data_IF_576102163236
#
_entry.id   IF_576102163236
#
_cell.length_a   1.000
_cell.length_b   1.000
_cell.length_c   1.000
_cell.angle_alpha   90.00
_cell.angle_beta   90.00
_cell.angle_gamma   90.00
#
_symmetry.space_group_name_H-M   'P 1'
#
loop_
_entity.id
_entity.type
_entity.pdbx_description
1 polymer ?
#
# COMPACT_ATOMS: atom_id res chain seq x y z
N UNK A 1 5.62 22.80 -13.70
CA UNK A 1 5.68 22.77 -12.45
C UNK A 1 4.95 22.74 -11.78
N UNK A 2 3.45 21.94 -10.71
CA UNK A 2 2.92 22.11 -10.08
C UNK A 2 2.75 23.01 -8.85
N UNK A 3 2.25 23.81 -8.32
CA UNK A 3 3.07 24.99 -7.62
C UNK A 3 2.44 24.28 -6.13
N UNK A 4 1.78 23.60 -5.85
CA UNK A 4 1.28 22.47 -4.61
C UNK A 4 0.30 21.74 -5.04
N UNK A 5 0.32 20.34 -3.95
CA UNK A 5 -0.73 19.29 -4.32
C UNK A 5 -2.00 19.79 -2.92
N UNK A 6 -2.96 19.19 -3.61
CA UNK A 6 -4.77 19.85 -3.18
C UNK A 6 -4.92 18.51 -2.52
N UNK A 7 -5.60 18.21 -1.49
CA UNK A 7 -6.61 17.27 -1.50
C UNK A 7 -8.38 18.01 -0.80
N UNK A 8 -8.98 17.30 -1.40
CA UNK A 8 -10.24 18.76 -1.59
C UNK A 8 -11.46 17.47 -0.88
N UNK A 9 -12.20 18.08 0.18
CA UNK A 9 -13.62 17.34 0.30
C UNK A 9 -14.46 17.88 -0.34
N UNK A 10 -15.54 16.95 -1.15
CA UNK A 10 -16.36 17.36 -1.89
C UNK A 10 -17.45 16.55 -1.79
N UNK A 11 -18.81 17.33 -1.19
CA UNK A 11 -19.89 16.41 -1.17
C UNK A 11 -20.26 15.78 -3.13
N UNK A 12 -20.35 14.48 -2.95
CA UNK A 12 -20.41 13.69 -4.09
C UNK A 12 -21.98 14.08 -4.66
N UNK A 13 -22.78 14.34 -4.27
CA UNK A 13 -23.95 14.71 -4.82
C UNK A 13 -24.12 15.98 -5.07
N UNK A 14 -23.94 17.19 -4.44
CA UNK A 14 -23.95 18.42 -5.12
C UNK A 14 -22.79 19.30 -5.69
N UNK A 15 -21.20 18.35 -5.73
CA UNK A 15 -20.20 18.91 -5.94
C UNK A 15 -19.54 19.97 -5.35
N UNK A 16 -20.20 20.28 -3.99
CA UNK A 16 -19.78 21.82 -3.10
C UNK A 16 -18.44 21.36 -2.04
N UNK A 17 -17.78 21.77 -2.01
CA UNK A 17 -16.09 21.78 -1.88
C UNK A 17 -16.66 22.13 -0.52
N UNK A 18 -16.49 21.22 1.09
CA UNK A 18 -16.58 21.90 2.09
C UNK A 18 -15.11 22.12 3.02
N UNK A 19 -14.04 21.89 2.40
CA UNK A 19 -12.82 22.61 2.10
C UNK A 19 -11.44 21.94 1.57
N UNK A 20 -10.54 22.21 1.88
CA UNK A 20 -8.85 21.67 0.99
C UNK A 20 -7.74 21.86 1.92
N UNK A 21 -7.11 20.93 2.17
CA UNK A 21 -5.82 20.40 2.62
C UNK A 21 -5.29 21.29 1.20
N UNK A 22 -4.05 21.97 1.77
CA UNK A 22 -3.05 22.20 0.54
C UNK A 22 -1.44 22.06 1.21
N UNK A 23 -0.34 21.03 0.54
CA UNK A 23 0.76 20.97 0.61
C UNK A 23 1.58 21.46 -0.23
N UNK A 24 3.07 21.69 0.48
CA UNK A 24 4.37 21.73 -0.39
C UNK A 24 3.79 20.52 -2.13
N UNK A 25 4.13 20.06 -3.22
CA UNK A 25 3.90 20.10 -4.63
C UNK A 25 4.74 18.50 -3.91
N UNK A 26 3.89 17.31 -4.83
CA UNK A 26 4.93 16.39 -4.94
C UNK A 26 5.38 16.00 -6.04
N UNK A 27 6.89 15.31 -6.23
CA UNK A 27 7.56 15.81 -7.07
C UNK A 27 7.35 14.79 -8.02
N UNK A 28 7.49 15.55 -9.43
CA UNK A 28 6.97 15.29 -10.95
C UNK A 28 8.35 14.00 -11.40
N UNK A 29 8.14 12.84 -11.91
CA UNK A 29 6.73 12.44 -12.27
C UNK A 29 6.45 11.80 -10.87
N UNK A 30 5.09 11.79 -10.18
CA UNK A 30 4.51 11.06 -9.26
C UNK A 30 3.24 10.10 -9.88
N UNK A 31 3.52 8.84 -9.68
CA UNK A 31 2.02 8.17 -9.76
C UNK A 31 1.16 7.86 -8.25
N UNK A 32 -0.36 8.74 -8.09
CA UNK A 32 -0.84 9.05 -7.12
C UNK A 32 -1.75 7.87 -6.72
N UNK A 33 -1.53 7.41 -5.45
CA UNK A 33 -2.78 6.74 -5.03
C UNK A 33 -3.12 7.75 -3.67
N UNK A 34 -4.57 7.42 -3.49
CA UNK A 34 -5.41 7.88 -2.50
C UNK A 34 -5.87 6.69 -2.09
N UNK A 35 -5.59 6.14 -0.33
CA UNK A 35 -6.20 5.12 0.16
C UNK A 35 -7.07 5.52 1.19
N UNK A 36 -8.06 4.95 1.27
CA UNK A 36 -9.16 5.16 2.54
C UNK A 36 -9.19 4.48 3.74
N UNK A 37 -8.50 5.54 4.68
CA UNK A 37 -8.52 4.68 6.10
C UNK A 37 -9.66 3.92 6.41
N UNK A 38 -9.19 2.77 7.04
CA UNK A 38 -10.40 1.71 6.85
C UNK A 38 -11.70 2.06 8.47
N UNK A 39 -10.95 2.65 9.43
CA UNK A 39 -11.56 3.05 10.60
C UNK A 39 -12.22 4.50 10.49
N UNK A 40 -10.84 5.06 10.92
CA UNK A 40 -11.04 7.01 10.80
C UNK A 40 -11.63 7.19 9.40
N UNK A 41 -12.29 8.69 9.79
CA UNK A 41 -12.79 9.61 8.51
C UNK A 41 -11.33 10.18 7.97
N UNK A 42 -10.43 9.59 7.25
CA UNK A 42 -9.21 9.92 7.18
C UNK A 42 -8.50 9.34 5.48
N UNK A 43 -7.65 10.07 4.82
CA UNK A 43 -7.09 9.53 3.18
C UNK A 43 -5.60 9.42 3.97
N UNK A 44 -5.14 8.49 3.03
CA UNK A 44 -3.37 8.41 3.14
C UNK A 44 -3.49 8.72 1.10
N UNK A 45 -2.48 10.05 1.20
CA UNK A 45 -2.21 9.96 -0.58
C UNK A 45 -0.75 9.63 -0.46
N UNK A 46 -0.59 8.83 -1.14
CA UNK A 46 1.04 8.25 -1.38
C UNK A 46 1.19 8.78 -2.77
N UNK A 47 2.60 9.20 -2.88
CA UNK A 47 3.31 9.85 -3.90
C UNK A 47 4.73 8.33 -4.03
N UNK A 48 4.50 7.69 -4.87
CA UNK A 48 5.47 6.80 -5.36
C UNK A 48 6.45 7.10 -6.34
N UNK A 49 7.20 8.15 -6.82
CA UNK A 49 8.45 8.34 -7.37
C UNK A 49 9.62 7.40 -7.58
N UNK A 50 9.73 6.50 -8.63
CA UNK A 50 10.34 5.31 -8.98
C UNK A 50 12.06 5.56 -7.88
N UNK A 51 12.57 6.86 -8.44
CA UNK A 51 13.62 7.29 -8.52
C UNK A 51 13.94 8.08 -7.04
N UNK A 52 13.38 8.96 -7.23
CA UNK A 52 12.88 10.26 -5.88
C UNK A 52 12.54 9.82 -4.66
N UNK A 53 11.85 8.72 -4.44
CA UNK A 53 11.36 7.80 -3.24
C UNK A 53 9.80 8.10 -2.98
N UNK A 54 9.54 7.63 -1.83
CA UNK A 54 8.16 7.65 -1.83
C UNK A 54 7.57 8.71 -1.19
N UNK A 55 6.84 10.17 -0.81
CA UNK A 55 6.01 10.56 -0.04
C UNK A 55 4.49 10.14 0.31
N UNK A 56 4.26 10.37 1.55
CA UNK A 56 2.94 10.80 2.31
C UNK A 56 2.35 12.13 2.22
N UNK A 57 0.96 12.37 2.09
CA UNK A 57 0.02 13.04 2.68
C UNK A 57 -1.11 12.60 4.02
N UNK A 58 -1.62 12.53 5.08
CA UNK A 58 -2.44 12.40 5.42
C UNK A 58 -3.22 13.33 5.81
N UNK A 59 -4.53 13.28 5.48
CA UNK A 59 -5.61 14.60 5.65
C UNK A 59 -6.65 13.62 6.40
N UNK A 60 -7.44 14.09 7.47
CA UNK A 60 -8.33 14.12 8.50
C UNK A 60 -9.67 14.38 8.33
N UNK A 61 -10.51 14.05 8.28
CA UNK A 61 -12.11 14.52 8.19
C UNK A 61 -12.75 14.40 9.54
N UNK A 62 -13.06 15.52 9.71
CA UNK A 62 -14.10 15.42 10.83
C UNK A 62 -15.35 16.49 10.82
N UNK A 63 -16.64 16.97 11.44
CA UNK A 63 -17.68 17.79 11.36
C UNK A 63 -17.15 18.77 10.97
N UNK A 64 -16.07 19.17 10.69
CA UNK A 64 -15.39 20.58 9.54
C UNK A 64 -14.88 20.37 8.84
N UNK A 65 -13.55 21.37 8.38
CA UNK A 65 -12.97 21.35 7.28
C UNK A 65 -12.30 20.13 7.17
N UNK A 66 -11.49 19.69 6.00
CA UNK A 66 -10.27 18.83 6.56
C UNK A 66 -8.92 19.49 6.68
N UNK A 67 -8.22 18.34 7.80
CA UNK A 67 -7.09 18.79 8.45
C UNK A 67 -6.00 18.27 8.07
N UNK A 68 -4.66 18.65 7.51
CA UNK A 68 -3.58 17.79 7.82
C UNK A 68 -2.85 17.22 8.66
N UNK A 69 -2.55 15.80 8.76
CA UNK A 69 -2.01 15.32 9.99
C UNK A 69 -0.32 15.35 8.91
N UNK A 70 0.65 16.16 10.05
CA UNK A 70 2.29 16.26 9.64
C UNK A 70 2.92 14.23 9.58
N UNK A 71 3.74 14.59 9.11
CA UNK A 71 3.97 12.73 8.58
C UNK A 71 5.83 13.06 8.56
N UNK A 72 6.09 11.66 9.17
CA UNK A 72 7.49 11.51 9.13
C UNK A 72 7.92 11.07 7.37
N UNK A 73 7.18 10.78 6.44
CA UNK A 73 7.02 10.68 5.14
C UNK A 73 7.23 12.39 3.70
N UNK A 74 6.49 13.08 5.13
CA UNK A 74 6.33 14.39 4.34
C UNK A 74 7.75 14.79 3.53
N UNK A 75 8.97 14.30 4.07
CA UNK A 75 10.16 14.77 3.67
C UNK A 75 10.71 14.11 2.37
N UNK A 76 9.79 12.92 2.01
CA UNK A 76 10.47 11.45 1.41
C UNK A 76 11.24 10.36 1.90
N UNK A 77 10.76 9.20 1.77
CA UNK A 77 11.64 8.10 1.66
C UNK A 77 11.99 7.29 0.53
N UNK A 78 12.73 6.25 0.71
CA UNK A 78 12.77 5.59 -0.20
C UNK A 78 11.73 4.86 -0.82
N UNK A 79 11.82 4.84 -2.19
CA UNK A 79 10.94 3.77 -3.10
C UNK A 79 10.25 2.68 -2.35
N UNK A 80 8.88 3.04 -2.10
CA UNK A 80 8.03 1.78 -1.82
C UNK A 80 6.59 2.08 -2.41
N UNK A 81 5.47 0.57 -2.26
CA UNK A 81 4.90 0.35 -2.51
C UNK A 81 3.59 0.23 -1.71
N UNK A 82 2.40 0.42 -1.36
CA UNK A 82 1.34 0.70 -0.62
C UNK A 82 1.20 -0.88 -0.45
N UNK A 83 1.16 -1.96 0.80
CA UNK A 83 0.58 -3.25 0.88
C UNK A 83 -0.94 -2.88 1.88
N UNK A 84 -1.10 -2.23 2.64
CA UNK A 84 -2.36 -2.17 3.08
C UNK A 84 -2.09 -1.48 4.44
N UNK A 85 -3.72 -1.05 5.66
CA UNK A 85 -3.67 -1.02 6.51
C UNK A 85 -3.81 -1.92 7.57
N UNK A 86 -3.06 -2.03 8.84
CA UNK A 86 -3.19 -2.91 8.94
C UNK A 86 -4.98 -3.70 9.84
N UNK A 87 -4.96 -5.10 10.26
CA UNK A 87 -6.22 -5.42 10.90
C UNK A 87 -7.01 -4.36 11.85
N UNK A 88 -6.27 -4.12 12.77
CA UNK A 88 -7.00 -3.01 13.80
C UNK A 88 -6.34 -1.17 13.34
N UNK A 89 -6.40 -1.43 12.10
CA UNK A 89 -6.26 0.45 11.70
C UNK A 89 -5.09 1.07 12.22
N UNK A 90 -4.18 0.69 13.43
CA UNK A 90 -3.44 1.29 13.52
C UNK A 90 -1.68 1.90 12.65
N UNK A 91 -1.55 0.96 11.81
CA UNK A 91 -0.51 1.14 10.84
C UNK A 91 -0.38 0.99 9.69
N UNK A 92 0.21 1.40 8.75
CA UNK A 92 0.55 1.40 7.31
C UNK A 92 1.35 0.51 7.36
N UNK A 93 1.69 -0.76 5.99
CA UNK A 93 2.76 -1.32 5.79
C UNK A 93 3.11 -0.86 4.31
N UNK A 94 4.41 -0.67 3.97
CA UNK A 94 5.07 -0.33 2.78
C UNK A 94 5.97 -1.25 2.53
N UNK A 95 5.92 -1.88 1.59
CA UNK A 95 7.08 -2.51 0.46
C UNK A 95 8.19 -1.66 0.12
N UNK A 96 9.12 -2.01 0.40
CA UNK A 96 10.75 -1.82 -0.77
C UNK A 96 11.35 -2.42 -1.53
N UNK A 97 12.41 -2.08 -1.82
CA UNK A 97 12.79 -3.49 -2.60
C UNK A 97 13.36 -4.32 -2.56
N UNK A 98 13.77 -4.20 -0.51
CA UNK A 98 14.33 -5.49 -0.19
C UNK A 98 13.97 -5.58 1.05
N UNK A 99 12.82 -4.98 1.63
CA UNK A 99 11.92 -4.79 3.32
C UNK A 99 10.67 -4.56 3.39
N UNK A 100 10.01 -5.08 4.14
CA UNK A 100 8.73 -4.66 4.65
C UNK A 100 8.81 -3.49 5.59
N UNK A 101 8.40 -2.32 5.90
CA UNK A 101 8.61 -1.34 6.46
C UNK A 101 7.18 -1.15 7.17
N UNK A 102 7.41 -1.03 8.10
CA UNK A 102 5.68 -0.50 8.81
C UNK A 102 5.33 0.23 9.62
N UNK A 103 4.36 1.01 9.67
CA UNK A 103 4.73 2.79 10.28
C UNK A 103 3.29 2.82 11.03
N UNK A 104 3.41 3.68 12.10
CA UNK A 104 2.32 3.67 13.00
C UNK A 104 1.29 5.01 12.10
N UNK A 105 -0.10 4.81 12.24
CA UNK A 105 -1.14 5.79 11.86
C UNK A 105 -1.43 6.63 13.24
N UNK A 106 -1.74 7.79 12.77
CA UNK A 106 -1.57 8.49 11.35
C UNK A 106 -0.49 8.99 11.36
N UNK A 107 0.67 9.57 11.89
CA UNK A 107 2.25 10.18 11.97
C UNK A 107 2.94 9.31 11.21
N UNK A 108 2.55 8.57 10.22
CA UNK A 108 3.68 7.31 9.70
C UNK A 108 4.94 7.21 10.20
N UNK A 109 5.09 7.25 12.03
CA UNK A 109 6.33 6.88 12.41
C UNK A 109 7.11 5.51 12.20
N UNK A 110 8.45 4.88 11.70
CA UNK A 110 8.36 3.82 11.62
C UNK A 110 8.63 3.25 12.89
N UNK A 111 7.81 1.80 13.01
CA UNK A 111 7.75 1.16 14.18
C UNK A 111 8.98 0.15 14.06
N UNK A 112 8.93 -0.68 12.40
CA UNK A 112 9.81 -2.07 11.91
C UNK A 112 10.07 -1.75 10.71
N UNK A 113 11.33 -2.83 10.25
CA UNK A 113 11.72 -2.95 9.29
C UNK A 113 12.64 -4.41 8.88
N UNK A 114 11.84 -5.02 8.15
CA UNK A 114 12.32 -6.44 8.04
C UNK A 114 12.75 -6.83 6.77
N UNK A 115 13.69 -7.38 6.84
CA UNK A 115 14.37 -7.82 5.19
C UNK A 115 13.18 -8.84 4.69
N UNK A 116 13.33 -8.99 3.26
CA UNK A 116 13.14 -9.73 2.59
C UNK A 116 14.10 -11.13 2.27
N UNK A 117 13.23 -11.99 2.11
CA UNK A 117 14.52 -13.12 1.78
C UNK A 117 15.37 -12.82 0.58
N UNK A 118 16.74 -13.33 0.98
CA UNK A 118 17.89 -12.60 -0.17
C UNK A 118 17.75 -13.00 -1.60
N UNK A 119 17.13 -13.96 -1.57
CA UNK A 119 16.93 -14.28 -3.59
C UNK A 119 15.33 -13.49 -3.92
N UNK A 120 14.38 -13.10 -3.18
CA UNK A 120 13.73 -12.71 -3.12
C UNK A 120 13.31 -11.19 -3.84
N UNK A 121 12.87 -10.81 -5.23
CA UNK A 121 12.83 -9.16 -6.21
C UNK A 121 10.89 -9.03 -5.58
N UNK A 122 11.38 -8.30 -4.83
CA UNK A 122 9.71 -7.88 -4.74
C UNK A 122 9.37 -6.89 -5.80
N UNK A 123 8.05 -6.82 -5.76
CA UNK A 123 7.35 -5.96 -7.03
C UNK A 123 6.83 -4.85 -6.78
N UNK A 124 7.25 -4.37 -5.56
CA UNK A 124 6.15 -3.27 -4.86
C UNK A 124 4.63 -3.89 -4.70
N UNK A 125 4.36 -4.43 -4.70
CA UNK A 125 3.02 -4.82 -4.52
C UNK A 125 2.53 -5.85 -3.36
N UNK A 126 1.30 -6.06 -2.70
CA UNK A 126 1.11 -6.53 -1.77
C UNK A 126 -0.40 -6.27 -0.98
N UNK A 127 -0.54 -7.12 0.11
CA UNK A 127 -2.28 -7.29 0.75
C UNK A 127 -2.08 -7.42 2.02
N UNK A 128 -2.97 -6.78 2.79
CA UNK A 128 -3.02 -7.33 4.06
C UNK A 128 -4.42 -7.59 3.81
N UNK A 129 -4.44 -9.52 4.57
CA UNK A 129 -6.08 -10.02 4.32
C UNK A 129 -5.62 -10.71 6.01
N UNK A 130 -6.83 -10.48 6.65
CA UNK A 130 -6.85 -10.90 7.72
C UNK A 130 -5.73 -10.15 8.65
N UNK A 131 -5.58 -10.77 9.47
CA UNK A 131 -4.53 -10.53 10.17
C UNK A 131 -2.70 -11.18 9.55
N UNK A 132 -2.85 -10.98 8.30
CA UNK A 132 -1.66 -11.60 7.43
C UNK A 132 -1.16 -10.35 6.47
N UNK A 133 -0.33 -10.26 6.11
CA UNK A 133 0.15 -9.17 5.17
C UNK A 133 1.48 -10.25 4.05
N UNK A 134 0.62 -10.04 3.09
CA UNK A 134 1.50 -10.78 1.59
C UNK A 134 2.19 -9.84 0.41
N UNK A 135 3.45 -9.98 0.06
CA UNK A 135 3.86 -9.21 -0.48
C UNK A 135 4.31 -9.72 -1.81
N UNK A 136 3.73 -9.70 -2.70
CA UNK A 136 4.13 -10.22 -4.03
C UNK A 136 5.67 -9.84 -4.75
N UNK A 137 6.30 -10.78 -5.43
CA UNK A 137 7.42 -10.54 -5.90
C UNK A 137 7.98 -11.77 -6.90
N UNK A 138 8.86 -12.23 -7.20
CA UNK A 138 9.74 -13.43 -7.73
C UNK A 138 11.27 -13.57 -7.45
N UNK A 139 11.51 -15.16 -7.73
CA UNK A 139 12.61 -15.31 -7.73
C UNK A 139 13.77 -14.94 -8.43
N UNK A 140 14.72 -14.59 -7.84
CA UNK A 140 15.24 -13.78 -7.90
C UNK A 140 16.62 -15.03 -9.10
N UNK A 141 16.34 -16.16 -8.90
CA UNK A 141 17.64 -16.73 -9.53
C UNK A 141 16.59 -17.85 -11.01
N UNK A 142 15.09 -17.38 -10.95
CA UNK A 142 14.38 -18.05 -12.03
C UNK A 142 13.39 -17.26 -12.90
N UNK A 143 13.03 -16.27 -11.91
CA UNK A 143 12.14 -15.42 -12.25
C UNK A 143 10.66 -15.56 -12.04
N UNK A 144 10.44 -16.67 -11.16
CA UNK A 144 9.12 -17.02 -11.01
C UNK A 144 8.25 -16.37 -10.17
N UNK A 145 7.02 -16.57 -9.80
CA UNK A 145 6.07 -15.86 -9.14
C UNK A 145 6.51 -16.11 -7.44
N UNK A 146 6.58 -15.28 -6.80
CA UNK A 146 7.31 -15.68 -5.37
C UNK A 146 6.20 -14.76 -4.36
N UNK A 147 5.80 -15.46 -3.40
CA UNK A 147 5.33 -14.37 -1.96
C UNK A 147 5.98 -14.52 -0.97
N UNK A 148 5.97 -13.46 0.07
CA UNK A 148 6.44 -13.20 1.26
C UNK A 148 5.38 -12.87 2.22
N UNK A 149 4.64 -14.08 3.27
CA UNK A 149 4.44 -14.02 4.31
C UNK A 149 4.64 -13.43 5.37
N UNK A 150 4.26 -12.46 6.31
CA UNK A 150 4.52 -12.03 7.49
C UNK A 150 3.08 -12.04 8.54
N UNK A 151 3.31 -12.28 9.93
CA UNK A 151 2.43 -12.23 10.79
C UNK A 151 1.79 -10.77 10.73
N UNK A 152 1.08 -10.69 11.62
CA UNK A 152 0.44 -9.49 12.46
C UNK A 152 1.30 -8.60 12.96
N UNK A 153 2.33 -8.79 12.95
CA UNK A 153 3.27 -7.56 13.76
C UNK A 153 4.16 -7.07 12.64
N UNK A 154 4.29 -7.61 11.82
CA UNK A 154 5.26 -7.79 10.36
C UNK A 154 6.85 -7.45 10.88
N UNK A 155 6.94 -8.29 12.06
CA UNK A 155 8.56 -8.25 12.14
C UNK A 155 9.07 -9.75 11.85
N UNK A 156 8.12 -10.67 11.49
CA UNK A 156 8.15 -12.54 11.11
C UNK A 156 7.83 -12.18 9.97
N UNK A 157 8.94 -12.63 9.00
CA UNK A 157 8.35 -13.26 7.84
C UNK A 157 8.70 -14.66 7.04
N UNK A 158 8.28 -15.09 6.15
CA UNK A 158 8.74 -15.83 5.48
C UNK A 158 8.26 -16.44 4.04
N UNK A 159 9.03 -17.03 3.37
CA UNK A 159 8.39 -17.61 1.80
C UNK A 159 7.23 -18.82 1.69
N UNK A 160 6.24 -18.27 0.75
CA UNK A 160 4.80 -19.23 0.92
C UNK A 160 5.77 -20.01 -0.26
N UNK A 161 5.05 -21.49 0.34
CA UNK A 161 5.46 -22.50 -0.85
C UNK A 161 4.44 -22.44 -1.96
N UNK A 162 5.19 -23.00 -3.05
CA UNK A 162 4.21 -22.89 -4.10
C UNK A 162 2.90 -23.85 -3.96
N UNK A 163 1.67 -23.83 -4.61
CA UNK A 163 1.79 -22.61 -5.93
C UNK A 163 1.19 -21.57 -4.99
N UNK A 164 1.70 -20.34 -5.43
CA UNK A 164 1.52 -18.81 -5.31
C UNK A 164 0.22 -18.68 -6.48
N UNK A 165 -0.35 -17.09 -5.81
CA UNK A 165 -0.90 -16.49 -6.49
C UNK A 165 -0.09 -16.41 -7.87
N UNK A 166 -0.90 -16.18 -9.09
CA UNK A 166 -0.44 -16.12 -10.67
C UNK A 166 -0.83 -14.48 -10.87
N UNK A 167 0.10 -13.28 -11.48
CA UNK A 167 -0.20 -12.37 -12.45
C UNK A 167 -0.48 -11.41 -11.77
N UNK A 168 -1.17 -10.10 -11.99
CA UNK A 168 -0.88 -9.08 -10.97
C UNK A 168 -2.23 -9.03 -10.52
N UNK A 169 -1.88 -8.54 -9.04
CA UNK A 169 -2.07 -8.22 -7.67
C UNK A 169 -2.97 -6.43 -8.07
N UNK A 170 -4.65 -7.03 -7.86
CA UNK A 170 -5.59 -5.49 -8.49
C UNK A 170 -6.35 -5.41 -7.16
N UNK A 171 -6.28 -6.28 -6.22
CA UNK A 171 -7.04 -5.52 -5.07
C UNK A 171 -7.35 -6.81 -4.07
N UNK A 172 -8.44 -6.15 -3.23
CA UNK A 172 -9.06 -7.46 -2.58
C UNK A 172 -10.04 -7.60 -2.79
N UNK A 173 -11.14 -8.40 -1.93
CA UNK A 173 -12.42 -8.97 -1.97
C UNK A 173 -12.48 -9.06 -0.62
N UNK A 174 -13.52 -8.10 0.20
CA UNK A 174 -13.41 -8.45 1.75
C UNK A 174 -11.60 -8.67 2.63
N UNK A 175 -12.05 -9.18 3.73
CA UNK A 175 -11.07 -9.28 4.44
C UNK A 175 -9.94 -10.45 4.00
N UNK A 176 -10.66 -11.37 3.29
CA UNK A 176 -9.76 -12.94 3.45
C UNK A 176 -9.79 -13.17 1.75
N UNK A 177 -9.74 -12.30 0.83
CA UNK A 177 -9.69 -12.51 -1.10
C UNK A 177 -8.44 -11.40 -1.50
N UNK A 178 -8.35 -12.01 -2.44
CA UNK A 178 -6.98 -11.40 -3.27
C UNK A 178 -7.29 -10.90 -4.70
N UNK A 179 -7.66 -10.48 -5.36
CA UNK A 179 -7.72 -10.36 -6.53
C UNK A 179 -6.73 -10.30 -7.60
N UNK A 180 -6.62 -11.32 -8.64
CA UNK A 180 -5.39 -10.93 -9.39
C UNK A 180 -5.92 -11.48 -10.84
N UNK A 181 -5.12 -10.62 -11.38
CA UNK A 181 -5.41 -10.72 -13.09
C UNK A 181 -3.99 -11.25 -13.84
N UNK A 182 -4.70 -12.58 -14.48
CA UNK A 182 -3.65 -12.72 -15.63
C UNK A 182 -3.74 -11.76 -17.40
N UNK A 183 -2.16 -11.01 -16.82
CA UNK A 183 -2.33 -9.89 -18.08
C UNK A 183 -1.47 -10.64 -19.31
N UNK A 184 -1.74 -11.57 -19.56
CA UNK A 184 -1.47 -12.46 -20.87
C UNK A 184 -2.59 -13.98 -21.45
N UNK A 185 -3.85 -12.55 -21.54
CA UNK A 185 -4.84 -13.42 -22.42
C UNK A 185 -6.07 -12.30 -23.19
N UNK A 186 -6.66 -12.96 -23.86
CA UNK A 186 -7.87 -12.03 -24.47
C UNK A 186 -9.01 -13.21 -24.32
N UNK A 187 -10.26 -12.89 -23.65
CA UNK A 187 -10.19 -11.95 -22.57
C UNK A 187 -9.01 -12.13 -21.21
N UNK A 188 -8.65 -11.19 -21.05
CA UNK A 188 -7.80 -11.60 -19.49
C UNK A 188 -8.38 -11.89 -17.89
N UNK A 189 -7.91 -12.95 -17.70
CA UNK A 189 -8.51 -13.54 -16.68
C UNK A 189 -8.48 -12.99 -15.36
N UNK A 190 -9.36 -13.21 -14.24
CA UNK A 190 -9.77 -12.58 -13.44
C UNK A 190 -9.79 -14.20 -12.51
N UNK A 191 -8.62 -13.95 -11.18
CA UNK A 191 -8.69 -14.87 -10.19
C UNK A 191 -9.29 -14.09 -9.03
N UNK A 192 -9.95 -14.92 -8.36
CA UNK A 192 -10.34 -14.85 -6.67
C UNK A 192 -9.41 -15.71 -6.11
N UNK A 193 -8.54 -15.37 -5.47
CA UNK A 193 -7.53 -16.31 -3.97
C UNK A 193 -7.93 -16.34 -2.96
N UNK A 194 -8.63 -17.11 -1.96
CA UNK A 194 -8.68 -16.90 -1.07
C UNK A 194 -7.60 -17.49 0.10
N UNK A 195 -7.66 -16.69 1.64
CA UNK A 195 -6.35 -16.78 2.89
C UNK A 195 -6.24 -18.76 2.78
N UNK A 196 -7.39 -19.39 2.64
CA UNK A 196 -6.49 -20.63 3.07
C UNK A 196 -5.61 -21.52 1.79
N UNK A 197 -5.92 -20.72 0.67
CA UNK A 197 -4.96 -21.18 -0.44
C UNK A 197 -3.67 -20.64 -0.33
N UNK A 198 -3.77 -19.41 0.40
CA UNK A 198 -1.97 -18.71 0.58
C UNK A 198 -1.62 -19.16 2.16
N UNK A 199 -1.87 -20.27 2.47
CA UNK A 199 -1.24 -20.60 3.82
C UNK A 199 -0.82 -21.96 4.16
N UNK A 200 -0.81 -22.75 2.81
CA UNK A 200 -0.45 -24.23 2.43
C UNK A 200 1.24 -23.87 1.68
#
# INVERSE_FOLDING_TARGET
NGTETALALLDARTHAVHGVVRSAPLPPPAFHELHVHPVDDAVLLLAACGQEGTFARVAGFTDGAPLSVATQLDGGSVPSGFVGFSSDAARVHLVEADELRTHAWPGLEELSAVELSDDFVSSYAGVVLGHRIFVDGHDGDDESDAVMLFDRSAIRGGRVRPPVPRGMWVGRLGPDALITVEAKGEPALVRVVRLPELQN
#
